data_IF_073124920871
#
_entry.id   IF_073124920871
#
_cell.length_a   1.000
_cell.length_b   1.000
_cell.length_c   1.000
_cell.angle_alpha   90.00
_cell.angle_beta   90.00
_cell.angle_gamma   90.00
#
_symmetry.space_group_name_H-M   'P 1'
#
loop_
_entity.id
_entity.type
_entity.pdbx_description
1 polymer ?
#
# COMPACT_ATOMS: atom_id res chain seq x y z
N UNK A 1 -0.98 -20.90 10.01
CA UNK A 1 -0.42 -19.31 8.98
C UNK A 1 0.85 -20.11 8.51
N UNK A 2 1.22 -19.95 6.48
CA UNK A 2 2.43 -20.57 6.13
C UNK A 2 2.92 -19.67 5.93
N UNK A 3 4.40 -19.27 6.16
CA UNK A 3 5.17 -18.40 5.50
C UNK A 3 6.30 -19.16 4.67
N UNK A 4 6.52 -18.43 3.77
CA UNK A 4 7.71 -18.78 2.71
C UNK A 4 8.50 -17.90 2.42
N UNK A 5 9.86 -18.09 1.95
CA UNK A 5 10.66 -17.43 1.74
C UNK A 5 11.22 -17.64 0.42
N UNK A 6 12.38 -16.73 -0.21
CA UNK A 6 13.09 -16.93 -1.16
C UNK A 6 13.43 -18.51 -1.33
N UNK A 7 13.95 -19.19 -0.31
CA UNK A 7 14.51 -20.54 -0.42
C UNK A 7 12.73 -21.91 -0.86
N UNK A 8 11.87 -21.14 -0.97
CA UNK A 8 10.66 -21.60 -1.04
C UNK A 8 9.96 -21.63 -2.58
N UNK A 9 10.47 -20.86 -2.90
CA UNK A 9 10.38 -20.15 -4.66
C UNK A 9 11.25 -20.40 -5.46
N UNK A 10 10.71 -20.93 -6.92
CA UNK A 10 11.46 -21.00 -7.71
C UNK A 10 11.19 -19.70 -8.83
N UNK A 11 12.53 -18.80 -8.44
CA UNK A 11 12.38 -17.64 -9.53
C UNK A 11 12.39 -18.12 -10.75
N UNK A 12 12.85 -19.14 -11.50
CA UNK A 12 12.59 -19.08 -13.06
C UNK A 12 11.40 -19.29 -13.40
N UNK A 13 10.18 -19.47 -12.96
CA UNK A 13 8.98 -19.85 -13.01
C UNK A 13 8.67 -18.49 -13.75
N UNK A 14 9.19 -17.12 -12.97
CA UNK A 14 8.45 -15.64 -13.42
C UNK A 14 9.59 -15.37 -14.23
N UNK A 15 10.85 -15.42 -14.61
CA UNK A 15 11.87 -15.07 -15.41
C UNK A 15 11.46 -15.50 -16.83
N UNK A 16 10.87 -16.85 -17.15
CA UNK A 16 10.42 -17.31 -18.51
C UNK A 16 9.28 -16.73 -19.01
N UNK A 17 8.48 -15.64 -18.02
CA UNK A 17 7.73 -15.12 -18.43
C UNK A 17 7.37 -13.67 -18.76
N UNK A 18 6.44 -13.09 -19.40
CA UNK A 18 6.26 -11.91 -20.23
C UNK A 18 5.46 -11.42 -19.10
N UNK A 19 5.90 -10.27 -18.10
CA UNK A 19 4.98 -9.31 -16.99
C UNK A 19 4.81 -8.36 -17.72
N UNK A 20 3.65 -8.17 -17.83
CA UNK A 20 3.00 -6.43 -17.88
C UNK A 20 2.53 -5.72 -16.50
N UNK A 21 3.02 -4.72 -16.33
CA UNK A 21 3.00 -3.92 -15.02
C UNK A 21 1.96 -2.82 -15.45
N UNK A 22 0.88 -2.61 -14.83
CA UNK A 22 -0.26 -1.65 -15.88
C UNK A 22 -0.60 -0.97 -14.21
N UNK A 23 0.52 0.15 -14.65
CA UNK A 23 0.44 1.22 -13.91
C UNK A 23 2.00 1.66 -13.22
N UNK A 24 2.72 3.08 -12.73
CA UNK A 24 4.04 3.08 -12.77
C UNK A 24 3.66 4.42 -11.88
N UNK A 25 3.08 3.92 -11.02
CA UNK A 25 2.85 5.11 -9.01
C UNK A 25 3.57 4.30 -8.43
N UNK A 26 3.43 4.62 -6.75
CA UNK A 26 4.69 3.99 -6.02
C UNK A 26 4.34 2.38 -6.15
N UNK A 27 3.99 2.06 -6.31
CA UNK A 27 3.89 0.19 -6.41
C UNK A 27 4.53 0.11 -7.68
N UNK A 28 3.75 0.38 -8.77
CA UNK A 28 4.47 0.40 -9.97
C UNK A 28 5.96 0.72 -10.06
N UNK A 29 6.18 1.60 -9.57
CA UNK A 29 7.78 2.10 -9.63
C UNK A 29 8.22 0.80 -9.20
N UNK A 30 7.93 0.39 -8.06
CA UNK A 30 9.08 -0.18 -7.40
C UNK A 30 9.07 -1.93 -8.14
N UNK A 31 7.76 -2.08 -8.04
CA UNK A 31 7.69 -3.63 -8.59
C UNK A 31 8.23 -4.24 -9.73
N UNK A 32 8.21 -3.17 -10.76
CA UNK A 32 8.22 -2.85 -12.19
C UNK A 32 10.29 -2.93 -12.22
N UNK A 33 10.58 -2.37 -11.14
CA UNK A 33 12.03 -1.80 -10.82
C UNK A 33 12.64 -3.44 -9.97
N UNK A 34 12.13 -3.59 -9.68
CA UNK A 34 12.68 -4.89 -8.78
C UNK A 34 12.53 -6.39 -9.44
N UNK A 35 11.36 -6.19 -9.87
CA UNK A 35 10.99 -7.73 -11.69
C UNK A 35 12.45 -7.64 -12.04
N UNK A 36 12.70 -6.25 -12.54
CA UNK A 36 14.07 -5.96 -14.00
C UNK A 36 15.33 -6.42 -13.35
N UNK A 37 15.29 -5.95 -12.22
CA UNK A 37 16.63 -6.27 -11.34
C UNK A 37 16.45 -8.14 -11.09
N UNK A 38 15.72 -9.01 -10.27
CA UNK A 38 15.66 -9.95 -10.54
C UNK A 38 15.92 -10.47 -11.58
N UNK A 39 16.06 -10.15 -13.03
CA UNK A 39 16.11 -10.78 -14.32
C UNK A 39 15.11 -10.92 -14.63
N UNK A 40 13.63 -10.63 -14.92
CA UNK A 40 12.21 -10.73 -15.49
C UNK A 40 12.05 -10.41 -16.84
N UNK A 41 11.08 -10.90 -17.63
CA UNK A 41 10.89 -9.73 -18.51
C UNK A 41 9.77 -8.60 -18.48
N UNK A 42 10.13 -7.75 -18.34
CA UNK A 42 8.90 -6.79 -17.50
C UNK A 42 8.44 -5.42 -18.58
N UNK A 43 7.55 -5.57 -19.17
CA UNK A 43 6.85 -4.49 -19.81
C UNK A 43 5.98 -3.28 -19.21
N UNK A 44 6.15 -2.21 -18.70
CA UNK A 44 5.19 -0.92 -18.60
C UNK A 44 4.05 -0.69 -19.17
N UNK A 45 2.43 -1.08 -18.53
CA UNK A 45 1.71 -0.70 -19.55
C UNK A 45 1.20 0.72 -19.10
N UNK A 46 0.82 1.76 -19.67
CA UNK A 46 0.57 3.47 -19.64
C UNK A 46 -0.25 3.73 -20.57
N UNK A 47 -1.47 4.66 -19.95
CA UNK A 47 -1.89 5.08 -21.57
C UNK A 47 -0.94 6.41 -21.76
N UNK A 48 -1.63 6.65 -23.47
CA UNK A 48 -0.38 7.65 -24.21
C UNK A 48 -0.50 8.78 -23.70
N UNK A 49 0.67 9.80 -23.55
CA UNK A 49 0.42 10.47 -23.02
C UNK A 49 0.73 10.45 -21.58
N UNK A 50 0.84 9.31 -20.85
CA UNK A 50 1.05 9.55 -19.37
C UNK A 50 2.12 10.20 -18.80
N UNK A 51 2.21 11.19 -17.70
CA UNK A 51 3.55 11.78 -16.96
C UNK A 51 4.91 10.57 -16.77
N UNK A 52 3.82 9.61 -16.52
CA UNK A 52 4.74 8.41 -15.79
C UNK A 52 5.52 7.59 -16.90
N UNK A 53 5.19 7.99 -18.58
CA UNK A 53 5.78 7.09 -19.32
C UNK A 53 7.62 7.41 -19.52
N UNK A 54 8.11 8.83 -19.76
CA UNK A 54 9.49 9.31 -19.92
C UNK A 54 9.94 8.41 -18.55
N UNK A 55 9.40 8.70 -17.43
CA UNK A 55 10.06 7.81 -15.81
C UNK A 55 10.38 6.64 -15.89
N UNK A 56 9.35 5.68 -16.71
CA UNK A 56 9.75 4.28 -16.89
C UNK A 56 10.91 4.13 -17.90
N UNK A 57 10.99 5.24 -18.95
CA UNK A 57 11.77 4.79 -20.14
C UNK A 57 13.27 5.23 -19.82
N UNK A 58 13.26 6.05 -18.88
CA UNK A 58 14.53 6.35 -17.81
C UNK A 58 15.00 5.47 -17.15
N UNK A 59 14.05 4.56 -16.95
CA UNK A 59 14.44 3.82 -16.03
C UNK A 59 15.04 2.51 -16.52
N UNK A 60 14.76 2.25 -17.80
CA UNK A 60 15.18 1.32 -18.54
C UNK A 60 14.26 0.46 -18.92
N UNK A 61 13.19 0.69 -18.90
CA UNK A 61 11.72 -0.59 -19.21
C UNK A 61 11.71 0.36 -20.34
N UNK A 62 10.87 -1.09 -21.09
CA UNK A 62 9.85 -1.23 -22.00
C UNK A 62 8.79 -0.70 -21.98
N UNK A 63 7.95 0.50 -22.42
CA UNK A 63 7.10 1.17 -21.98
C UNK A 63 5.85 0.67 -23.72
N UNK A 64 4.51 0.52 -23.33
CA UNK A 64 3.66 0.23 -24.48
C UNK A 64 2.23 0.94 -23.85
N UNK A 65 1.25 0.68 -24.74
CA UNK A 65 0.10 1.46 -24.21
C UNK A 65 -0.78 -0.16 -23.59
N UNK A 66 -1.81 0.14 -22.87
CA UNK A 66 -2.04 -1.07 -21.67
C UNK A 66 -2.87 -2.90 -22.51
N UNK A 67 -3.53 -2.04 -23.74
CA UNK A 67 -4.18 -3.37 -24.65
C UNK A 67 -2.46 -3.83 -25.29
N UNK A 68 -1.79 -3.16 -25.56
CA UNK A 68 -0.63 -3.74 -26.36
C UNK A 68 -0.31 -4.73 -25.31
N UNK A 69 0.24 -4.20 -24.07
CA UNK A 69 1.34 -4.92 -23.31
C UNK A 69 0.24 -6.36 -22.70
N UNK A 70 -0.87 -6.09 -22.33
CA UNK A 70 -1.70 -6.97 -21.82
C UNK A 70 -2.18 -7.76 -22.73
N UNK A 71 -1.43 -8.06 -24.08
CA UNK A 71 -1.77 -9.07 -25.21
C UNK A 71 -0.68 -9.88 -25.26
N UNK A 72 0.55 -8.97 -25.21
CA UNK A 72 1.74 -9.50 -25.21
C UNK A 72 2.25 -11.24 -23.92
N UNK A 73 1.66 -10.03 -23.06
CA UNK A 73 1.57 -10.70 -21.00
C UNK A 73 1.65 -12.13 -21.24
N UNK A 74 1.86 -12.93 -20.16
CA UNK A 74 1.39 -14.05 -19.65
C UNK A 74 0.98 -13.67 -18.23
N UNK A 75 1.70 -12.73 -18.13
CA UNK A 75 0.99 -12.37 -16.53
C UNK A 75 0.54 -10.47 -16.40
N UNK A 76 0.03 -10.29 -16.01
CA UNK A 76 -0.86 -8.49 -16.10
C UNK A 76 -0.84 -8.41 -14.56
N UNK A 77 -0.40 -7.06 -13.92
CA UNK A 77 0.06 -6.79 -12.40
C UNK A 77 -0.81 -5.52 -12.59
N UNK A 78 -1.65 -5.70 -11.93
CA UNK A 78 -2.51 -4.21 -12.26
C UNK A 78 -2.83 -3.40 -10.85
N UNK A 79 -1.73 -2.57 -10.99
CA UNK A 79 -1.08 -1.38 -10.41
C UNK A 79 -1.61 -0.04 -10.29
N UNK A 80 -2.76 0.28 -10.81
CA UNK A 80 -3.17 1.42 -10.93
C UNK A 80 -4.25 1.71 -9.89
N UNK A 81 -4.83 3.54 -9.47
CA UNK A 81 -5.49 3.15 -8.82
C UNK A 81 -7.09 1.83 -8.80
N UNK A 82 -7.73 1.99 -7.33
CA UNK A 82 -8.74 1.43 -7.25
C UNK A 82 -10.02 1.65 -8.20
N UNK A 83 -10.31 2.64 -7.93
CA UNK A 83 -11.22 3.00 -8.56
C UNK A 83 -11.34 3.38 -10.45
N UNK A 84 -9.89 3.23 -10.80
CA UNK A 84 -9.48 2.87 -12.02
C UNK A 84 -9.64 1.67 -12.89
N UNK A 85 -9.48 1.33 -11.80
CA UNK A 85 -8.90 -0.55 -11.88
C UNK A 85 -10.23 -1.65 -13.05
N UNK A 86 -11.27 -1.44 -12.41
CA UNK A 86 -13.03 -2.00 -13.61
C UNK A 86 -12.87 -1.34 -14.98
N UNK A 87 -12.57 -0.09 -15.13
CA UNK A 87 -12.77 0.29 -16.15
C UNK A 87 -11.47 0.21 -17.05
N UNK A 88 -9.94 0.23 -16.75
CA UNK A 88 -9.13 0.06 -17.99
C UNK A 88 -9.05 -2.00 -18.20
N UNK A 89 -9.46 -2.32 -16.95
CA UNK A 89 -9.59 -4.09 -17.03
C UNK A 89 -10.60 -4.10 -18.48
N UNK A 90 -11.87 -3.58 -18.22
CA UNK A 90 -13.14 -3.76 -18.88
C UNK A 90 -12.28 -3.27 -20.63
N UNK A 91 -12.07 -2.26 -20.86
CA UNK A 91 -11.49 -1.12 -21.62
C UNK A 91 -10.49 -2.05 -22.38
N UNK A 92 -9.13 -2.13 -21.75
CA UNK A 92 -7.74 -2.52 -21.99
C UNK A 92 -7.74 -4.00 -22.02
N UNK A 93 -7.92 -5.08 -21.42
CA UNK A 93 -7.50 -6.01 -20.85
C UNK A 93 -8.17 -7.23 -20.75
N UNK A 94 -9.73 -6.99 -20.29
CA UNK A 94 -10.59 -8.14 -20.79
C UNK A 94 -10.18 -9.15 -21.46
N UNK A 95 -10.39 -9.07 -22.77
CA UNK A 95 -10.18 -9.32 -24.25
C UNK A 95 -8.73 -10.46 -24.26
N UNK A 96 -7.79 -9.72 -23.58
CA UNK A 96 -6.20 -10.41 -23.72
C UNK A 96 -6.22 -11.65 -22.76
N UNK A 97 -7.09 -11.33 -21.37
CA UNK A 97 -7.26 -12.40 -20.37
C UNK A 97 -7.82 -14.21 -20.86
N UNK A 98 -6.67 -14.50 -21.63
CA UNK A 98 -7.27 -15.81 -21.68
C UNK A 98 -6.72 -17.26 -21.61
N UNK A 99 -7.08 -18.20 -21.71
CA UNK A 99 -7.00 -19.60 -20.44
C UNK A 99 -5.45 -19.89 -20.72
N UNK A 100 -5.01 -20.11 -19.52
CA UNK A 100 -3.40 -20.24 -18.90
C UNK A 100 -2.75 -19.14 -18.61
N UNK A 101 -3.58 -18.03 -18.49
CA UNK A 101 -3.00 -16.07 -18.39
C UNK A 101 -3.04 -16.05 -16.98
N UNK A 102 -2.35 -15.14 -16.45
CA UNK A 102 -2.23 -14.94 -14.76
C UNK A 102 -2.64 -13.44 -15.04
N UNK A 103 -3.86 -13.19 -14.12
CA UNK A 103 -4.32 -11.97 -14.13
C UNK A 103 -4.06 -11.72 -11.87
N UNK A 104 -3.06 -10.38 -12.00
CA UNK A 104 -2.77 -9.77 -10.72
C UNK A 104 -2.63 -8.68 -10.32
N UNK A 105 -2.68 -8.76 -8.90
CA UNK A 105 -2.95 -7.52 -7.68
C UNK A 105 -1.70 -7.46 -6.76
N UNK A 106 -2.04 -5.73 -6.07
CA UNK A 106 -1.24 -6.07 -4.99
C UNK A 106 -2.17 -5.49 -3.26
N UNK A 107 -3.91 -5.51 -4.39
CA UNK A 107 -4.46 -5.32 -3.22
C UNK A 107 -5.74 -6.27 -3.37
N UNK A 108 -6.40 -6.52 -2.88
CA UNK A 108 -8.03 -7.64 -3.19
C UNK A 108 -9.04 -6.83 -3.46
N UNK A 109 -8.77 -5.07 -3.58
CA UNK A 109 -10.35 -4.44 -3.44
C UNK A 109 -11.38 -4.98 -4.92
N UNK A 110 -10.94 -5.17 -6.06
CA UNK A 110 -11.22 -5.10 -6.81
C UNK A 110 -11.81 -6.55 -7.65
N UNK A 111 -11.55 -7.62 -7.32
CA UNK A 111 -12.05 -9.00 -6.43
C UNK A 111 -12.90 -9.22 -5.64
N UNK A 112 -12.45 -9.15 -4.69
CA UNK A 112 -13.17 -9.03 -3.43
C UNK A 112 -14.70 -8.64 -3.30
N UNK A 113 -14.77 -7.31 -3.64
CA UNK A 113 -15.96 -6.83 -3.75
C UNK A 113 -16.46 -7.02 -5.06
N UNK A 114 -16.09 -7.72 -6.41
CA UNK A 114 -16.58 -8.07 -7.46
C UNK A 114 -16.75 -6.87 -8.21
N UNK A 115 -15.72 -5.77 -8.53
CA UNK A 115 -15.79 -4.92 -9.13
C UNK A 115 -14.88 -5.31 -10.75
N UNK A 116 -13.84 -6.42 -10.48
CA UNK A 116 -13.04 -7.14 -11.97
C UNK A 116 -14.18 -8.03 -11.55
N UNK A 117 -13.90 -8.97 -12.03
CA UNK A 117 -15.26 -10.47 -12.78
C UNK A 117 -14.20 -11.46 -13.68
N UNK A 118 -12.64 -12.14 -13.55
CA UNK A 118 -12.08 -12.74 -14.83
C UNK A 118 -12.61 -13.66 -15.08
N UNK A 119 -12.47 -14.14 -16.52
CA UNK A 119 -13.06 -15.49 -17.12
C UNK A 119 -12.68 -16.34 -15.50
N UNK A 120 -13.46 -17.49 -16.05
CA UNK A 120 -13.54 -18.78 -14.56
C UNK A 120 -12.05 -19.57 -14.91
N UNK A 121 -11.91 -19.57 -16.34
CA UNK A 121 -10.45 -20.32 -16.75
C UNK A 121 -9.00 -19.48 -17.04
N UNK A 122 -8.67 -18.39 -16.30
CA UNK A 122 -7.73 -17.23 -16.14
C UNK A 122 -7.36 -17.47 -14.29
N UNK A 123 -5.86 -17.48 -14.22
CA UNK A 123 -5.41 -18.08 -12.95
C UNK A 123 -5.29 -16.53 -12.24
N UNK A 124 -5.99 -16.16 -11.05
CA UNK A 124 -6.52 -14.94 -10.05
C UNK A 124 -5.21 -14.94 -8.72
N UNK A 125 -4.03 -14.06 -8.93
CA UNK A 125 -3.61 -14.17 -7.73
C UNK A 125 -3.18 -12.63 -6.92
N UNK A 126 -2.80 -12.56 -5.84
CA UNK A 126 -2.39 -11.08 -5.19
C UNK A 126 -1.29 -11.63 -4.64
N UNK A 127 -0.19 -10.49 -4.77
CA UNK A 127 1.36 -10.21 -4.13
C UNK A 127 1.05 -8.57 -3.39
N UNK A 128 0.67 -8.98 -2.29
CA UNK A 128 0.69 -7.51 -1.16
C UNK A 128 1.51 -7.44 -0.05
N UNK A 129 3.05 -6.57 -1.22
CA UNK A 129 3.76 -5.43 0.07
C UNK A 129 3.39 -5.43 1.39
N UNK A 130 3.48 -5.29 1.97
CA UNK A 130 3.22 -4.77 3.32
C UNK A 130 3.75 -3.45 3.73
N UNK A 131 3.97 -2.44 2.55
CA UNK A 131 4.91 -1.09 2.84
C UNK A 131 4.31 -0.13 1.65
N UNK A 132 4.64 1.03 1.54
CA UNK A 132 4.72 1.85 0.58
C UNK A 132 5.45 1.46 -0.44
N UNK A 133 5.45 1.61 -1.76
CA UNK A 133 5.94 1.19 -2.90
C UNK A 133 7.52 1.86 -3.06
N UNK A 134 7.88 2.79 -2.45
CA UNK A 134 9.05 3.81 -2.41
C UNK A 134 9.69 2.43 -1.38
N UNK A 135 9.20 2.25 -0.48
CA UNK A 135 10.17 1.90 1.08
C UNK A 135 10.30 0.31 -0.04
N UNK A 136 9.49 -0.91 -0.29
CA UNK A 136 9.66 -1.96 -1.22
C UNK A 136 10.83 -1.42 -2.19
N UNK A 137 11.16 -0.59 -2.58
CA UNK A 137 12.16 -0.27 -3.81
C UNK A 137 13.77 -0.09 -3.19
N UNK A 138 13.45 0.65 -2.01
CA UNK A 138 14.68 0.77 -0.91
C UNK A 138 14.87 -0.26 0.02
N UNK A 139 14.30 -0.81 0.62
CA UNK A 139 15.09 -2.17 0.94
C UNK A 139 15.15 -3.54 -0.15
N UNK A 140 14.61 -3.56 -1.06
CA UNK A 140 15.35 -4.28 -1.85
C UNK A 140 16.86 -4.22 -2.82
N UNK A 141 16.93 -2.88 -2.81
CA UNK A 141 17.86 -2.06 -3.03
C UNK A 141 18.98 -2.38 -2.55
N UNK A 142 19.04 -2.56 -0.78
CA UNK A 142 19.87 -2.78 0.06
C UNK A 142 20.25 -3.92 0.63
N UNK A 143 19.29 -5.16 -0.38
CA UNK A 143 19.43 -6.40 0.00
C UNK A 143 18.52 -6.95 0.88
N UNK A 144 17.76 -6.17 1.55
CA UNK A 144 16.23 -6.44 2.71
C UNK A 144 15.00 -6.54 1.74
N UNK A 145 14.12 -6.69 2.14
CA UNK A 145 12.72 -6.71 2.04
C UNK A 145 11.17 -6.24 2.51
N UNK A 146 10.45 -6.18 2.26
CA UNK A 146 9.45 -5.97 2.43
C UNK A 146 8.45 -7.24 2.61
N UNK A 147 7.64 -7.46 3.88
CA UNK A 147 6.90 -8.70 4.13
C UNK A 147 5.85 -8.78 3.30
N UNK A 148 5.62 -9.81 2.39
CA UNK A 148 4.42 -9.69 1.16
C UNK A 148 3.55 -10.52 1.82
N UNK A 149 1.97 -10.46 1.33
CA UNK A 149 0.96 -11.50 1.35
C UNK A 149 0.43 -12.26 0.25
N UNK A 150 0.59 -13.38 0.30
CA UNK A 150 0.40 -13.95 -1.48
C UNK A 150 -1.09 -14.63 -0.86
N UNK A 151 -2.12 -14.42 -1.48
CA UNK A 151 -3.08 -14.87 -2.32
C UNK A 151 -3.77 -15.60 -3.40
N UNK A 152 -4.33 -16.61 -3.49
CA UNK A 152 -5.13 -17.10 -4.86
C UNK A 152 -6.60 -16.75 -4.76
N UNK A 153 -7.10 -16.62 -6.11
CA UNK A 153 -8.70 -16.65 -6.29
C UNK A 153 -8.80 -17.49 -7.19
N UNK A 154 -8.25 -17.93 -8.53
CA UNK A 154 -8.29 -18.76 -9.14
C UNK A 154 -7.11 -19.16 -9.82
N UNK A 155 -7.40 -20.77 -9.90
CA UNK A 155 -6.31 -21.61 -10.02
C UNK A 155 -6.16 -22.65 -11.22
N UNK A 156 -6.67 -22.37 -12.17
CA UNK A 156 -6.80 -23.32 -13.22
C UNK A 156 -5.83 -24.26 -13.74
N UNK A 157 -4.99 -23.85 -13.80
CA UNK A 157 -3.47 -24.06 -14.43
C UNK A 157 -3.15 -25.44 -12.79
N UNK A 158 -3.29 -25.01 -12.07
CA UNK A 158 -2.92 -25.81 -10.29
C UNK A 158 -0.96 -25.25 -10.19
N UNK A 159 -0.79 -24.43 -10.60
CA UNK A 159 0.83 -23.75 -10.01
C UNK A 159 0.68 -22.43 -10.33
N UNK A 160 -0.63 -21.52 -9.80
CA UNK A 160 -0.95 -19.73 -9.86
C UNK A 160 -0.09 -20.05 -7.89
N UNK A 161 0.45 -20.36 -7.06
CA UNK A 161 0.48 -20.14 -6.15
C UNK A 161 2.03 -20.25 -6.15
N UNK A 162 3.02 -21.00 -7.04
CA UNK A 162 3.91 -20.73 -7.37
C UNK A 162 4.51 -19.62 -7.84
N UNK A 163 3.89 -19.36 -8.61
CA UNK A 163 4.06 -17.83 -9.75
C UNK A 163 4.11 -16.66 -8.68
N UNK A 164 2.72 -16.78 -7.96
CA UNK A 164 3.08 -15.82 -7.00
C UNK A 164 3.81 -15.88 -5.80
N UNK A 165 4.39 -17.07 -5.35
CA UNK A 165 5.37 -17.07 -4.87
C UNK A 165 6.57 -16.46 -5.47
N UNK A 166 6.89 -16.65 -6.70
CA UNK A 166 8.11 -16.46 -7.37
C UNK A 166 8.06 -14.67 -8.35
N UNK A 167 7.02 -14.45 -7.85
CA UNK A 167 6.46 -13.35 -8.20
C UNK A 167 7.48 -12.05 -6.72
N UNK A 168 6.39 -12.65 -5.78
CA UNK A 168 6.92 -12.24 -4.25
C UNK A 168 8.78 -12.03 -3.89
N UNK A 169 8.99 -13.36 -4.71
CA UNK A 169 10.27 -13.59 -4.11
C UNK A 169 11.04 -12.08 -5.23
N UNK A 170 11.08 -12.42 -5.99
CA UNK A 170 11.52 -11.56 -7.44
C UNK A 170 11.49 -9.65 -7.13
N UNK A 171 10.07 -9.48 -6.25
CA UNK A 171 10.25 -8.01 -5.64
C UNK A 171 10.86 -7.91 -4.79
N UNK A 172 11.58 -8.75 -3.66
CA UNK A 172 12.40 -8.91 -2.72
C UNK A 172 11.36 -9.49 -1.06
N UNK A 173 10.36 -9.96 -1.40
CA UNK A 173 9.39 -10.31 -0.20
C UNK A 173 9.97 -11.40 0.04
N UNK A 174 10.66 -12.53 -0.45
CA UNK A 174 10.94 -13.83 -0.19
C UNK A 174 12.24 -13.45 1.28
N UNK A 175 12.59 -12.65 1.12
CA UNK A 175 13.80 -12.00 2.07
C UNK A 175 13.16 -11.77 3.32
N UNK A 176 12.06 -11.42 3.38
CA UNK A 176 11.65 -10.83 4.73
C UNK A 176 10.64 -12.06 5.36
N UNK A 177 9.86 -12.52 4.31
CA UNK A 177 8.59 -13.68 4.60
C UNK A 177 7.43 -13.44 3.71
N UNK A 178 6.94 -14.40 3.15
CA UNK A 178 5.58 -14.16 2.33
C UNK A 178 4.46 -15.17 3.10
N UNK A 179 3.21 -14.30 3.38
CA UNK A 179 2.67 -14.90 4.22
C UNK A 179 1.21 -15.19 3.41
N UNK A 180 0.71 -16.70 3.48
CA UNK A 180 -0.01 -17.13 2.32
C UNK A 180 -1.82 -16.24 3.22
N UNK A 181 -2.34 -16.00 2.32
CA UNK A 181 -3.73 -15.36 2.96
C UNK A 181 -4.74 -15.49 1.94
N UNK A 182 -6.03 -14.99 2.58
CA UNK A 182 -7.01 -14.77 0.80
C UNK A 182 -7.32 -13.27 0.80
N UNK A 183 -8.16 -13.45 -0.43
CA UNK A 183 -8.04 -11.54 -1.12
C UNK A 183 -8.72 -11.22 0.16
N UNK A 184 -10.10 -11.79 0.69
CA UNK A 184 -11.16 -11.26 1.66
C UNK A 184 -10.32 -10.82 2.81
N UNK A 185 -9.36 -11.65 3.19
CA UNK A 185 -8.60 -11.33 4.92
C UNK A 185 -7.90 -10.10 4.38
N UNK A 186 -6.62 -10.16 3.44
CA UNK A 186 -6.16 -9.20 3.10
C UNK A 186 -7.03 -7.93 2.70
N UNK A 187 -7.58 -7.86 2.20
CA UNK A 187 -8.89 -6.41 1.52
C UNK A 187 -9.40 -6.05 2.92
N UNK A 188 -10.37 -6.98 4.06
CA UNK A 188 -10.63 -6.26 5.16
C UNK A 188 -9.79 -5.63 5.80
N UNK A 189 -8.62 -6.22 5.99
CA UNK A 189 -7.54 -6.38 7.58
C UNK A 189 -6.94 -4.59 6.63
N UNK A 190 -6.68 -4.77 5.57
CA UNK A 190 -5.71 -3.73 4.95
C UNK A 190 -6.22 -2.08 4.99
N UNK A 191 -7.63 -2.35 4.20
CA UNK A 191 -8.96 -1.14 4.72
C UNK A 191 -9.04 -1.30 5.54
N UNK A 192 -9.11 -1.66 6.93
CA UNK A 192 -8.91 -1.36 8.46
C UNK A 192 -8.10 -0.91 8.95
N UNK A 193 -7.04 -1.93 8.69
CA UNK A 193 -6.16 -0.70 9.02
C UNK A 193 -5.39 0.56 8.61
N UNK A 194 -5.89 0.78 7.46
CA UNK A 194 -5.23 2.20 6.94
C UNK A 194 -6.79 3.40 7.61
N UNK A 195 -7.92 2.69 7.65
CA UNK A 195 -8.94 3.88 8.07
C UNK A 195 -8.76 3.80 10.02
N UNK A 196 -8.52 3.40 10.43
CA UNK A 196 -8.74 3.13 11.83
C UNK A 196 -7.43 3.26 12.70
N UNK A 197 -6.41 3.05 11.77
CA UNK A 197 -5.21 2.91 12.98
C UNK A 197 -3.79 3.95 11.97
N UNK A 198 -3.33 3.25 10.73
CA UNK A 198 -2.01 3.48 10.66
C UNK A 198 -2.48 4.73 9.54
N UNK A 199 -3.60 5.49 9.40
CA UNK A 199 -3.32 6.61 8.24
C UNK A 199 -4.15 7.57 8.69
N UNK A 200 -5.92 7.04 8.93
CA UNK A 200 -7.23 7.54 9.13
C UNK A 200 -6.88 8.07 10.46
N UNK A 201 -6.62 7.27 11.36
CA UNK A 201 -6.80 7.20 13.04
C UNK A 201 -5.55 7.69 13.38
N UNK A 202 -4.67 7.44 13.36
CA UNK A 202 -3.34 8.11 13.67
C UNK A 202 -3.12 9.94 13.07
N UNK A 203 -3.37 10.51 12.04
CA UNK A 203 -3.67 11.50 11.13
C UNK A 203 -4.69 12.48 12.83
N UNK A 204 -5.86 11.75 12.34
CA UNK A 204 -7.22 12.74 13.36
C UNK A 204 -6.26 12.49 14.72
N UNK A 205 -5.52 11.74 15.38
CA UNK A 205 -4.76 11.53 16.78
C UNK A 205 -3.99 13.05 17.17
N UNK A 206 -2.85 12.90 15.74
CA UNK A 206 -2.13 14.00 16.05
C UNK A 206 -3.08 15.29 16.22
N UNK A 207 -3.83 15.83 14.43
CA UNK A 207 -4.47 16.61 14.78
C UNK A 207 -5.07 17.24 16.03
N UNK A 208 -5.92 16.59 16.67
CA UNK A 208 -6.80 16.64 18.02
C UNK A 208 -5.49 16.87 18.93
N UNK A 209 -4.70 16.38 19.06
CA UNK A 209 -3.61 16.70 19.93
C UNK A 209 -2.93 18.27 19.77
N UNK A 210 -2.63 18.43 18.49
CA UNK A 210 -2.18 19.95 18.52
C UNK A 210 -2.72 20.71 18.58
N UNK A 211 -4.33 20.59 17.95
CA UNK A 211 -5.45 21.89 18.24
C UNK A 211 -5.64 21.60 19.80
N UNK A 212 -5.58 20.83 20.38
CA UNK A 212 -5.86 21.06 22.22
C UNK A 212 -4.84 21.81 22.39
N UNK A 213 -3.55 21.78 22.28
CA UNK A 213 -2.71 22.46 22.71
C UNK A 213 -2.49 23.66 22.07
N UNK A 214 -2.76 24.14 20.92
CA UNK A 214 -3.11 25.27 20.56
C UNK A 214 -4.14 25.98 21.11
N UNK A 215 -5.35 25.80 21.09
CA UNK A 215 -6.12 26.29 21.71
C UNK A 215 -6.07 26.94 23.33
N UNK A 216 -5.05 25.77 24.28
CA UNK A 216 -4.69 26.20 25.37
C UNK A 216 -3.64 27.25 25.35
N UNK A 217 -3.47 27.55 24.16
CA UNK A 217 -2.59 29.02 24.24
C UNK A 217 -1.24 28.65 24.29
N UNK A 218 -0.47 27.36 24.20
CA UNK A 218 0.91 25.97 23.47
C UNK A 218 1.06 26.98 22.43
N UNK A 219 2.40 26.98 22.43
CA UNK A 219 2.86 28.05 20.95
C UNK A 219 2.89 26.52 19.88
N UNK A 220 2.14 26.95 18.61
CA UNK A 220 1.86 25.69 17.44
C UNK A 220 3.48 25.36 17.22
N UNK A 221 4.45 25.94 17.35
CA UNK A 221 5.79 24.97 17.27
C UNK A 221 6.27 23.71 18.09
N UNK A 222 5.80 24.16 19.42
CA UNK A 222 5.71 22.42 20.60
C UNK A 222 4.81 22.43 20.24
N UNK A 223 3.27 22.43 19.82
CA UNK A 223 2.55 21.16 19.92
C UNK A 223 2.85 20.42 18.59
N UNK A 224 3.21 20.59 17.42
CA UNK A 224 4.08 20.46 16.02
C UNK A 224 5.37 18.84 16.98
N UNK A 225 5.94 19.51 17.53
CA UNK A 225 6.98 19.06 18.15
C UNK A 225 6.53 17.61 18.81
N UNK A 226 5.61 18.22 19.91
CA UNK A 226 5.23 16.54 20.53
C UNK A 226 4.04 15.71 20.44
N UNK A 227 3.11 16.41 19.05
CA UNK A 227 2.17 15.73 18.43
C UNK A 227 2.58 14.93 17.04
N UNK A 228 3.23 15.46 16.48
CA UNK A 228 3.92 14.99 15.29
C UNK A 228 5.15 14.16 14.87
N UNK A 229 6.19 15.70 15.73
CA UNK A 229 7.52 15.11 14.87
C UNK A 229 8.24 13.92 16.13
N UNK A 230 8.23 14.03 17.26
CA UNK A 230 8.68 13.30 17.73
C UNK A 230 7.87 11.53 17.62
N UNK A 231 6.62 11.64 17.34
CA UNK A 231 5.98 10.18 17.17
C UNK A 231 7.04 9.38 16.27
N UNK A 232 7.45 9.83 15.02
CA UNK A 232 8.03 8.60 14.69
C UNK A 232 9.48 7.87 15.66
N UNK A 233 10.31 8.69 16.19
CA UNK A 233 10.79 7.72 17.20
C UNK A 233 10.34 7.06 18.36
N UNK A 234 9.55 7.25 18.49
CA UNK A 234 8.36 6.20 19.72
C UNK A 234 7.66 5.23 18.59
N UNK A 235 7.34 5.36 16.89
CA UNK A 235 7.43 4.03 16.30
C UNK A 235 8.09 3.49 15.70
N UNK A 236 9.21 4.00 15.71
CA UNK A 236 10.57 3.21 15.37
C UNK A 236 10.71 2.14 16.94
N UNK A 237 10.84 2.99 18.09
CA UNK A 237 10.85 1.45 18.99
C UNK A 237 10.06 0.81 18.99
N UNK A 238 8.28 1.05 18.61
CA UNK A 238 7.42 0.06 18.25
C UNK A 238 7.92 -1.29 17.49
N UNK A 239 8.45 -0.43 16.47
CA UNK A 239 8.44 -1.40 15.21
C UNK A 239 9.67 -2.33 15.77
N UNK A 240 11.15 -1.61 16.28
CA UNK A 240 11.82 -2.23 16.77
C UNK A 240 11.82 -3.50 17.60
N UNK A 241 10.92 -3.23 19.30
CA UNK A 241 11.12 -4.28 20.02
C UNK A 241 9.55 -4.14 20.75
N UNK A 242 8.64 -3.79 19.52
CA UNK A 242 7.02 -3.92 20.31
C UNK A 242 6.47 -3.03 21.37
N UNK A 243 5.15 -2.82 22.10
CA UNK A 243 4.85 -2.32 22.67
C UNK A 243 5.98 -1.81 24.78
N UNK A 244 5.79 -3.28 24.95
CA UNK A 244 6.91 -3.74 26.22
C UNK A 244 8.00 -2.84 26.39
N UNK A 245 8.69 -3.35 24.74
CA UNK A 245 10.59 -2.59 24.73
C UNK A 245 10.04 -1.19 24.64
N UNK A 246 9.66 -0.70 23.74
CA UNK A 246 8.92 1.23 23.53
C UNK A 246 8.74 1.45 25.06
N UNK A 247 7.78 1.04 26.07
CA UNK A 247 7.77 1.24 27.32
C UNK A 247 9.29 1.09 28.36
N UNK A 248 9.60 0.02 28.25
CA UNK A 248 11.18 0.21 28.86
C UNK A 248 12.09 1.39 28.14
N UNK A 249 12.06 1.69 27.11
CA UNK A 249 12.69 2.55 26.68
C UNK A 249 12.57 4.33 26.91
N UNK A 250 11.25 4.23 27.39
CA UNK A 250 10.75 6.11 27.95
C UNK A 250 10.98 5.77 29.42
N UNK A 251 10.88 7.13 29.66
CA UNK A 251 10.93 7.82 31.38
C UNK A 251 9.67 6.94 32.06
N UNK A 252 9.92 6.65 33.50
CA UNK A 252 8.64 6.00 33.74
C UNK A 252 7.41 7.25 34.30
N UNK A 253 7.91 8.11 34.38
CA UNK A 253 6.41 9.52 34.16
C UNK A 253 5.44 9.30 32.64
N UNK A 254 6.30 9.18 31.67
CA UNK A 254 5.39 8.78 29.94
C UNK A 254 5.02 7.88 30.36
N UNK A 255 5.59 6.43 30.83
CA UNK A 255 4.91 5.61 31.04
C UNK A 255 3.53 5.12 31.89
N UNK A 256 3.70 5.74 32.76
CA UNK A 256 2.32 5.77 33.60
C UNK A 256 1.59 6.44 32.82
N UNK A 257 1.80 7.85 32.25
CA UNK A 257 0.91 8.92 31.88
C UNK A 257 0.34 7.63 30.16
N UNK A 258 1.02 6.49 29.59
CA UNK A 258 0.65 5.95 28.96
C UNK A 258 -0.61 4.70 29.05
N UNK A 259 -0.16 4.46 30.19
CA UNK A 259 -0.94 3.21 31.00
C UNK A 259 -2.13 3.68 31.37
N UNK A 260 -2.02 4.96 31.81
CA UNK A 260 -3.34 5.56 33.11
C UNK A 260 -3.94 6.42 31.97
N UNK A 261 -3.58 6.94 31.21
CA UNK A 261 -4.67 8.24 30.11
C UNK A 261 -4.60 7.59 28.71
N UNK A 262 -4.00 6.66 28.01
CA UNK A 262 -4.09 6.10 26.97
C UNK A 262 -5.52 5.74 26.79
N UNK A 263 -6.18 4.75 28.00
CA UNK A 263 -6.85 4.21 27.71
C UNK A 263 -8.48 5.13 27.80
N UNK A 264 -8.31 6.55 28.60
CA UNK A 264 -9.06 7.80 28.64
C UNK A 264 -9.54 7.55 26.56
N UNK A 265 -8.07 8.31 25.62
CA UNK A 265 -8.11 8.35 24.40
C UNK A 265 -9.05 7.61 23.82
N UNK A 266 -8.08 6.47 23.95
CA UNK A 266 -8.83 5.00 22.90
C UNK A 266 -9.14 4.42 24.02
N UNK A 267 -10.66 4.60 24.25
CA UNK A 267 -11.36 4.03 25.02
C UNK A 267 -12.42 2.86 24.31
N UNK A 268 -13.63 1.96 25.30
CA UNK A 268 -14.51 1.29 24.60
C UNK A 268 -15.57 2.07 23.87
N UNK A 269 -15.85 3.11 23.65
CA UNK A 269 -16.40 3.63 22.56
C UNK A 269 -16.02 3.75 21.18
N UNK A 270 -14.07 4.16 20.91
CA UNK A 270 -13.31 4.29 20.17
C UNK A 270 -13.90 2.99 19.35
N UNK A 271 -13.40 1.92 20.27
CA UNK A 271 -13.54 0.86 19.68
C UNK A 271 -15.05 0.32 19.09
N UNK A 272 -16.12 0.27 19.84
CA UNK A 272 -17.15 0.53 18.99
C UNK A 272 -17.40 0.79 17.57
N UNK A 273 -16.78 2.00 17.72
CA UNK A 273 -16.93 3.09 16.07
C UNK A 273 -16.07 2.27 15.45
N UNK A 274 -14.55 1.75 16.02
CA UNK A 274 -13.52 0.84 15.06
C UNK A 274 -14.43 -0.53 14.53
N UNK A 275 -15.55 -1.22 15.08
CA UNK A 275 -15.81 -2.22 15.01
C UNK A 275 -17.19 -2.04 13.91
N UNK A 276 -17.79 -0.48 14.29
CA UNK A 276 -18.63 0.05 12.66
C UNK A 276 -17.56 -0.13 11.80
N UNK A 277 -16.84 0.55 11.89
CA UNK A 277 -16.06 0.65 10.15
C UNK A 277 -15.48 -0.49 9.90
N UNK A 278 -14.90 -1.41 10.87
CA UNK A 278 -14.81 -2.96 10.19
C UNK A 278 -15.99 -3.67 9.75
N UNK A 279 -17.21 -2.98 10.20
CA UNK A 279 -18.75 -4.16 9.18
C UNK A 279 -19.16 -3.27 8.09
N UNK A 280 -18.64 -1.92 8.08
CA UNK A 280 -18.68 -0.85 6.63
C UNK A 280 -17.96 -1.97 5.36
N UNK A 281 -17.16 -2.04 5.84
CA UNK A 281 -16.11 -2.39 5.28
C UNK A 281 -16.21 -3.50 4.61
N UNK A 282 -16.57 -4.70 5.68
CA UNK A 282 -16.99 -6.15 5.43
C UNK A 282 -18.30 -6.47 4.62
N UNK A 283 -18.89 -5.41 4.57
CA UNK A 283 -20.29 -5.02 3.86
C UNK A 283 -20.13 -4.67 2.49
N UNK A 284 -18.76 -4.30 2.22
CA UNK A 284 -18.72 -3.50 0.77
C UNK A 284 -19.39 -2.03 0.48
N UNK A 285 -20.08 -1.57 1.70
CA UNK A 285 -20.19 -0.26 2.28
C UNK A 285 -19.29 0.68 1.76
N UNK A 286 -18.09 0.92 2.25
CA UNK A 286 -16.98 1.79 1.93
C UNK A 286 -16.51 1.65 0.51
N UNK A 287 -16.65 0.36 0.31
CA UNK A 287 -15.99 0.00 -1.22
C UNK A 287 -17.09 0.69 -2.50
N UNK A 288 -18.61 0.57 -1.97
CA UNK A 288 -19.53 1.01 -3.04
C UNK A 288 -19.43 2.87 -2.87
N UNK A 289 -19.71 2.72 -1.80
CA UNK A 289 -19.15 4.96 -1.18
C UNK A 289 -17.88 5.31 -2.05
N UNK A 290 -16.47 4.83 -2.00
CA UNK A 290 -15.61 5.32 -2.73
C UNK A 290 -15.92 5.61 -4.22
N UNK A 291 -16.30 4.02 -4.60
CA UNK A 291 -16.25 3.90 -6.35
C UNK A 291 -17.49 5.00 -6.76
N UNK A 292 -18.83 5.20 -5.96
CA UNK A 292 -19.78 6.26 -6.30
C UNK A 292 -19.36 7.48 -5.92
N UNK A 293 -18.30 7.61 -4.92
CA UNK A 293 -17.19 9.54 -5.10
C UNK A 293 -16.47 9.53 -6.50
N UNK A 294 -15.71 8.43 -7.19
CA UNK A 294 -14.80 8.46 -7.75
C UNK A 294 -15.49 8.80 -9.09
N UNK A 295 -16.89 7.99 -9.24
CA UNK A 295 -17.78 8.32 -10.61
C UNK A 295 -18.22 9.30 -10.97
N UNK A 296 -18.59 10.09 -9.74
CA UNK A 296 -19.02 11.29 -9.68
C UNK A 296 -17.79 12.59 -9.57
N UNK A 297 -16.49 12.16 -9.61
CA UNK A 297 -15.72 13.13 -10.30
C UNK A 297 -14.68 13.83 -8.83
N UNK A 298 -15.25 12.98 -8.15
CA UNK A 298 -14.48 12.98 -6.52
C UNK A 298 -14.46 14.22 -5.29
N UNK A 299 -15.96 14.88 -5.61
CA UNK A 299 -16.23 16.39 -4.80
C UNK A 299 -16.00 16.27 -3.64
N UNK A 300 -16.10 15.45 -2.68
CA UNK A 300 -16.00 15.16 -1.10
C UNK A 300 -14.32 14.93 -0.92
N UNK A 301 -13.84 13.98 -1.62
CA UNK A 301 -12.27 13.72 -1.81
C UNK A 301 -11.77 15.04 -1.70
N UNK A 302 -11.82 15.47 -2.90
CA UNK A 302 -11.17 17.03 -3.43
C UNK A 302 -11.23 17.94 -2.02
N UNK A 303 -12.46 18.21 -1.63
CA UNK A 303 -13.00 19.07 -0.48
C UNK A 303 -12.07 18.86 0.66
N UNK A 304 -12.01 17.81 1.09
CA UNK A 304 -11.36 16.98 2.26
C UNK A 304 -9.38 16.64 2.11
N UNK A 305 -8.82 16.75 1.12
CA UNK A 305 -7.48 17.17 0.74
C UNK A 305 -7.30 18.82 0.64
N UNK A 306 -8.38 19.54 0.40
CA UNK A 306 -7.83 20.87 0.13
C UNK A 306 -8.21 21.21 1.46
N UNK A 307 -8.69 20.77 2.83
CA UNK A 307 -9.16 21.48 3.93
C UNK A 307 -7.96 20.95 4.91
N UNK A 308 -7.43 19.35 4.22
CA UNK A 308 -6.21 19.26 4.71
C UNK A 308 -5.35 19.87 4.54
N UNK A 309 -5.30 20.13 3.73
CA UNK A 309 -3.65 20.99 3.24
C UNK A 309 -3.62 22.32 3.80
N UNK A 310 -4.91 23.04 3.89
CA UNK A 310 -5.26 24.28 5.01
C UNK A 310 -4.86 24.26 6.20
N UNK A 311 -4.37 22.94 7.12
CA UNK A 311 -4.20 23.09 8.23
C UNK A 311 -3.40 23.40 8.76
N UNK A 312 -3.29 24.29 10.31
CA UNK A 312 -2.30 24.92 10.21
C UNK A 312 -0.84 23.99 10.95
N UNK A 313 -1.07 22.26 11.11
CA UNK A 313 -0.26 21.74 11.41
C UNK A 313 0.58 21.64 10.30
N UNK A 314 0.24 22.02 9.05
CA UNK A 314 0.99 21.56 7.53
C UNK A 314 1.95 23.21 7.53
N UNK A 315 1.36 24.12 7.97
CA UNK A 315 2.20 25.55 7.40
C UNK A 315 3.40 25.21 8.86
N UNK A 316 2.91 25.04 9.91
CA UNK A 316 3.75 24.98 10.84
C UNK A 316 5.01 23.95 10.75
N UNK A 317 4.42 22.72 10.51
CA UNK A 317 5.30 21.63 10.05
C UNK A 317 6.29 22.09 9.02
N UNK A 318 5.80 22.62 7.60
CA UNK A 318 6.94 23.26 6.80
C UNK A 318 7.68 24.06 6.88
N UNK A 319 7.79 24.70 8.27
CA UNK A 319 8.50 25.79 8.65
C UNK A 319 9.17 25.08 9.15
N UNK A 320 9.26 24.17 10.41
CA UNK A 320 10.04 23.51 11.08
C UNK A 320 11.28 22.83 10.22
N UNK A 321 10.43 22.08 9.44
CA UNK A 321 11.44 20.98 8.45
C UNK A 321 12.19 21.92 7.79
N UNK A 322 12.47 22.54 7.54
CA UNK A 322 13.36 23.22 7.15
C UNK A 322 14.66 23.44 8.10
N UNK A 323 14.43 23.54 9.18
CA UNK A 323 15.48 23.40 10.22
C UNK A 323 16.17 22.05 10.03
N UNK A 324 15.75 21.02 9.41
CA UNK A 324 16.37 19.74 9.72
C UNK A 324 16.80 19.46 8.10
N UNK A 325 17.69 19.85 7.25
CA UNK A 325 17.97 19.24 5.99
C UNK A 325 17.92 18.09 5.69
N UNK A 326 18.33 17.66 6.42
CA UNK A 326 18.71 15.88 6.41
C UNK A 326 17.41 15.42 5.70
N UNK A 327 16.17 15.81 6.62
CA UNK A 327 14.85 15.44 6.17
C UNK A 327 14.76 15.38 4.50
N UNK A 328 15.32 16.48 4.12
CA UNK A 328 15.17 17.01 2.91
C UNK A 328 15.63 15.94 1.85
N UNK A 329 17.28 15.41 2.19
CA UNK A 329 18.01 14.61 1.44
C UNK A 329 17.56 13.14 1.56
N UNK A 330 16.70 12.71 3.06
CA UNK A 330 15.73 11.41 2.61
C UNK A 330 14.91 11.27 2.29
N UNK A 331 14.08 12.12 1.65
CA UNK A 331 12.64 11.94 0.83
C UNK A 331 13.28 10.79 0.23
N UNK A 332 12.11 9.66 0.41
CA UNK A 332 12.19 8.24 -0.21
C UNK A 332 11.07 8.76 -1.81
N UNK A 333 10.27 10.12 -1.28
CA UNK A 333 8.91 10.22 -2.41
C UNK A 333 9.93 11.41 -3.03
N UNK A 334 9.83 11.12 -4.83
CA UNK A 334 10.43 12.78 -5.72
C UNK A 334 9.32 13.14 -5.89
#
# INVERSE_FOLDING_TARGET
>A
MNIYYDKDANLDLIREKQIAVIGYGSQGFAQANNLKDSGCNVTVGLRTGSASWEKAERAGLRVLPVAQVAAEADIVMMLVPDELAPEIYAREIAESITPGKYLSFSHGFSIHYNFIQPPEDANVFMVAPKGPGHLVRHEYKRGAGVPCLVAVSQDPTGDTKQIGLSYASAIGGGRAGVIETTFREETETDLFGEQAVLCGGLTSLIKAGFETLTEAGYSPEMAYFECLHEMKLIVDLLYEGGIAEMRYSISNTAQYGDMTRGPIVVNDETKRRMETLLKDIQSGAFARDWMNEARNGRPRFQQLDDDAREHPIERVGARLRTMMPWLAESRLVE
#
